data_IF_095087372911
#
_entry.id   IF_095087372911
#
_cell.length_a   1.000
_cell.length_b   1.000
_cell.length_c   1.000
_cell.angle_alpha   90.00
_cell.angle_beta   90.00
_cell.angle_gamma   90.00
#
_symmetry.space_group_name_H-M   'P 1'
#
loop_
_entity.id
_entity.type
_entity.pdbx_description
1 polymer ?
#
# COMPACT_ATOMS: atom_id res chain seq x y z
N UNK A 1 -1.07 2.78 -27.89
CA UNK A 1 -0.55 3.55 -26.15
C UNK A 1 -0.12 3.09 -25.36
N UNK A 2 0.87 3.12 -25.08
CA UNK A 2 1.58 2.16 -23.72
C UNK A 2 1.20 2.22 -22.73
N UNK A 3 1.80 1.16 -21.53
CA UNK A 3 1.09 1.42 -19.88
C UNK A 3 1.73 2.76 -19.71
N UNK A 4 2.91 3.32 -19.71
CA UNK A 4 3.37 3.97 -18.78
C UNK A 4 4.33 3.17 -17.77
N UNK A 5 5.35 3.89 -16.94
CA UNK A 5 6.66 2.75 -15.82
C UNK A 5 4.60 3.14 -14.74
N UNK A 6 4.90 1.46 -14.47
CA UNK A 6 3.97 0.91 -13.16
C UNK A 6 4.84 0.67 -12.07
N UNK A 7 3.94 1.76 -11.37
CA UNK A 7 4.36 2.11 -10.34
C UNK A 7 3.85 1.48 -8.87
N UNK A 8 4.02 1.61 -7.92
CA UNK A 8 3.58 1.23 -6.31
C UNK A 8 3.98 2.10 -5.16
N UNK A 9 3.23 2.50 -4.64
CA UNK A 9 3.71 3.31 -2.88
C UNK A 9 3.19 2.93 -1.94
N UNK A 10 4.17 1.85 -1.51
CA UNK A 10 3.55 1.24 -0.08
C UNK A 10 4.44 2.19 1.27
N UNK A 11 3.19 2.24 2.00
CA UNK A 11 2.82 3.12 3.19
C UNK A 11 2.63 2.00 4.13
N UNK A 12 3.68 2.24 5.65
CA UNK A 12 3.76 1.31 6.72
C UNK A 12 3.93 1.98 7.88
N UNK A 13 3.43 1.66 8.85
CA UNK A 13 3.47 2.45 9.88
C UNK A 13 4.23 2.41 11.08
N UNK A 14 4.96 2.00 11.68
CA UNK A 14 5.27 1.25 12.59
C UNK A 14 5.01 0.54 14.27
N UNK A 15 3.81 1.26 14.31
CA UNK A 15 2.87 1.47 15.69
C UNK A 15 1.57 0.69 15.36
N UNK A 16 1.63 0.48 13.73
CA UNK A 16 0.38 -0.46 13.75
C UNK A 16 -0.41 -0.47 12.31
N UNK A 17 -1.47 -0.17 12.00
CA UNK A 17 -1.96 -0.01 10.74
C UNK A 17 -2.37 1.07 10.26
N UNK A 18 -1.93 1.67 9.23
CA UNK A 18 -1.73 2.75 8.59
C UNK A 18 -2.73 2.86 7.27
N UNK A 19 -4.50 3.36 7.67
CA UNK A 19 -5.31 3.56 6.46
C UNK A 19 -5.22 4.89 5.65
N UNK A 20 -4.38 4.78 4.60
CA UNK A 20 -3.92 6.20 3.66
C UNK A 20 -5.38 6.11 2.68
N UNK A 21 -5.95 7.37 2.49
CA UNK A 21 -6.60 7.56 1.05
C UNK A 21 -6.00 8.27 0.49
N UNK A 22 -6.74 8.47 -0.75
CA UNK A 22 -6.23 9.22 -2.21
C UNK A 22 -7.33 9.55 -3.10
N UNK A 23 -7.80 11.49 -3.15
CA UNK A 23 -8.73 11.25 -4.34
C UNK A 23 -7.60 11.86 -5.68
N UNK A 24 -6.55 11.06 -5.49
CA UNK A 24 -5.83 11.73 -7.04
C UNK A 24 -6.07 10.91 -8.31
N UNK A 25 -6.52 11.47 -9.46
CA UNK A 25 -6.93 10.63 -10.59
C UNK A 25 -5.55 9.63 -11.22
N UNK A 26 -4.22 9.72 -10.50
CA UNK A 26 -2.77 9.12 -10.84
C UNK A 26 -3.43 7.40 -10.27
N UNK A 27 -4.01 7.52 -8.76
CA UNK A 27 -4.19 6.03 -8.01
C UNK A 27 -5.49 5.44 -8.91
N UNK A 28 -4.70 4.88 -9.17
CA UNK A 28 -6.07 3.31 -10.04
C UNK A 28 -6.25 2.44 -9.08
N UNK A 29 -5.65 2.26 -8.12
CA UNK A 29 -6.23 1.48 -7.02
C UNK A 29 -5.39 1.22 -5.69
N UNK A 30 -6.26 0.83 -4.44
CA UNK A 30 -5.71 1.11 -3.60
C UNK A 30 -5.86 0.39 -2.29
N UNK A 31 -5.10 -0.85 -1.92
CA UNK A 31 -4.95 -1.75 -1.31
C UNK A 31 -4.82 -1.43 0.54
N UNK A 32 -5.96 -1.59 1.39
CA UNK A 32 -5.55 -1.23 2.82
C UNK A 32 -5.39 -2.89 2.93
N UNK A 33 -4.16 -2.80 3.67
CA UNK A 33 -4.34 -4.56 4.66
C UNK A 33 -4.95 -4.81 5.66
N UNK A 34 -5.94 -4.72 6.09
CA UNK A 34 -6.53 -4.61 7.36
C UNK A 34 -6.48 -6.70 6.72
N UNK A 35 -6.29 -7.17 7.89
CA UNK A 35 -6.20 -8.84 8.35
C UNK A 35 -5.99 -9.72 7.09
N UNK A 36 -5.02 -10.03 6.53
CA UNK A 36 -4.53 -11.23 6.23
C UNK A 36 -2.64 -11.83 7.09
N UNK A 37 -3.45 -12.57 8.02
CA UNK A 37 -2.41 -13.62 8.17
C UNK A 37 -2.24 -14.93 7.69
N UNK A 38 -1.22 -14.66 6.66
CA UNK A 38 -0.27 -15.36 4.93
C UNK A 38 1.05 -15.32 5.46
N UNK A 39 1.83 -16.13 5.77
CA UNK A 39 2.74 -16.34 5.95
C UNK A 39 4.12 -16.32 4.83
N UNK A 40 3.47 -14.60 4.84
CA UNK A 40 5.05 -13.67 3.45
C UNK A 40 5.29 -12.81 4.44
N UNK A 41 6.35 -12.66 5.64
CA UNK A 41 6.92 -11.93 6.54
C UNK A 41 6.87 -10.44 6.34
N UNK A 42 7.39 -10.06 5.24
CA UNK A 42 8.07 -8.60 5.11
C UNK A 42 7.38 -7.73 4.22
N UNK A 43 6.16 -8.36 3.44
CA UNK A 43 5.45 -7.20 3.03
C UNK A 43 3.98 -6.83 2.93
N UNK A 44 3.78 -7.74 4.26
CA UNK A 44 2.80 -7.19 5.12
C UNK A 44 2.03 -6.77 6.23
N UNK A 45 3.33 -6.03 6.50
CA UNK A 45 3.24 -4.83 7.76
C UNK A 45 1.99 -4.10 7.00
N UNK A 46 1.33 -3.99 8.76
CA UNK A 46 -0.32 -3.72 8.01
C UNK A 46 -0.08 -2.42 7.82
N UNK A 47 -0.85 -1.57 6.51
CA UNK A 47 -0.37 -0.80 5.49
C UNK A 47 -1.21 -0.55 4.67
N UNK A 48 -0.93 0.30 4.24
CA UNK A 48 -1.70 1.06 2.47
C UNK A 48 -0.82 1.17 1.44
N UNK A 49 -1.66 -0.09 0.23
CA UNK A 49 -0.84 -0.30 -1.21
C UNK A 49 -1.36 1.02 -2.09
N UNK A 50 -0.81 1.78 -2.60
CA UNK A 50 -1.31 2.47 -3.73
C UNK A 50 -0.45 1.99 -4.86
N UNK A 51 -1.93 1.35 -6.19
CA UNK A 51 -0.96 1.60 -7.45
C UNK A 51 -1.30 1.93 -8.48
N UNK A 52 -0.21 2.46 -9.34
CA UNK A 52 -0.72 3.25 -10.27
C UNK A 52 0.43 3.73 -11.21
N UNK A 53 -0.04 3.96 -12.23
CA UNK A 53 0.79 4.29 -13.80
C UNK A 53 1.35 5.48 -13.62
N UNK A 54 2.28 5.83 -14.95
CA UNK A 54 2.90 7.24 -14.72
C UNK A 54 2.37 7.79 -16.46
N UNK A 55 1.58 7.04 -16.84
CA UNK A 55 0.71 7.46 -17.91
C UNK A 55 0.05 8.84 -18.12
N UNK A 56 -0.28 9.51 -16.64
CA UNK A 56 -1.05 10.73 -16.72
C UNK A 56 0.01 11.64 -16.68
N UNK A 57 1.08 11.99 -16.26
CA UNK A 57 2.38 12.78 -15.92
C UNK A 57 3.75 12.03 -16.48
N UNK A 58 3.70 11.59 -17.84
CA UNK A 58 4.64 10.95 -18.25
C UNK A 58 6.20 11.77 -18.22
N UNK A 59 7.12 12.21 -17.98
CA UNK A 59 8.26 12.73 -18.33
C UNK A 59 8.00 14.39 -16.84
N UNK A 60 7.02 13.92 -16.77
CA UNK A 60 6.76 15.65 -15.57
C UNK A 60 6.41 14.86 -13.85
N UNK A 61 6.70 16.00 -13.16
CA UNK A 61 7.07 15.97 -12.20
C UNK A 61 5.55 15.98 -11.10
N UNK A 62 5.24 14.89 -10.61
CA UNK A 62 3.46 14.96 -10.01
C UNK A 62 3.48 14.70 -8.72
N UNK A 63 2.47 15.52 -8.05
CA UNK A 63 2.57 15.44 -6.30
C UNK A 63 1.17 14.74 -5.95
N UNK A 64 1.45 13.31 -5.91
CA UNK A 64 0.03 12.87 -5.17
C UNK A 64 -0.26 13.04 -3.70
N UNK A 65 -1.57 13.67 -3.46
CA UNK A 65 -2.00 13.91 -2.19
C UNK A 65 -2.29 11.98 -1.29
N UNK A 66 -2.19 12.60 -0.51
CA UNK A 66 -2.53 11.50 0.17
C UNK A 66 -3.47 12.20 1.76
N UNK A 67 -4.29 11.39 2.22
CA UNK A 67 -5.06 11.70 3.67
C UNK A 67 -5.42 10.51 4.43
N UNK A 68 -5.10 10.23 5.66
CA UNK A 68 -5.86 9.93 6.64
C UNK A 68 -6.29 10.22 7.80
N UNK A 69 -7.00 9.42 8.72
CA UNK A 69 -7.90 9.76 9.68
C UNK A 69 -6.98 10.25 11.12
N UNK A 70 -7.00 11.53 12.06
CA UNK A 70 -6.09 11.71 12.84
C UNK A 70 -6.17 10.75 14.17
N UNK A 71 -7.53 10.23 14.72
CA UNK A 71 -7.69 9.35 15.57
C UNK A 71 -6.77 7.96 15.59
N UNK A 72 -6.53 7.55 13.84
CA UNK A 72 -5.79 6.91 14.23
C UNK A 72 -4.39 7.09 14.92
N UNK A 73 -3.71 7.91 14.73
CA UNK A 73 -2.60 8.79 15.30
C UNK A 73 -2.83 9.48 17.12
N UNK A 74 -3.86 9.16 17.31
CA UNK A 74 -4.17 10.25 18.61
C UNK A 74 -3.95 8.94 19.57
N UNK A 75 -4.74 7.92 19.14
CA UNK A 75 -4.38 6.35 20.64
C UNK A 75 -3.16 5.74 20.20
N UNK A 76 -2.64 5.80 19.58
CA UNK A 76 -0.83 5.72 19.20
C UNK A 76 -0.04 6.05 19.57
N UNK A 77 -0.64 7.29 19.68
CA UNK A 77 -0.01 8.68 20.79
C UNK A 77 0.21 9.02 22.33
N UNK A 78 -0.80 7.92 22.49
CA UNK A 78 -0.83 7.50 24.24
C UNK A 78 -0.29 6.58 24.73
N UNK A 79 0.34 5.37 23.79
CA UNK A 79 0.63 4.19 23.83
C UNK A 79 2.11 4.61 23.64
N UNK A 80 2.48 5.30 22.29
CA UNK A 80 4.11 5.13 21.82
C UNK A 80 4.98 6.79 22.29
N UNK A 81 5.71 6.66 22.49
CA UNK A 81 7.02 7.61 22.84
C UNK A 81 6.95 8.48 21.42
N UNK A 82 6.99 7.73 19.82
CA UNK A 82 6.95 8.04 19.00
C UNK A 82 6.78 7.21 17.36
N UNK A 83 5.87 7.79 16.70
CA UNK A 83 5.42 7.05 15.32
C UNK A 83 6.13 7.51 14.45
N UNK A 84 6.37 6.29 13.55
CA UNK A 84 7.46 6.44 12.33
C UNK A 84 6.27 6.11 11.06
N UNK A 85 6.84 6.62 10.19
CA UNK A 85 5.76 6.05 9.25
C UNK A 85 6.59 6.36 7.68
N UNK A 86 7.22 4.75 7.09
CA UNK A 86 8.10 4.68 5.56
C UNK A 86 7.00 4.57 5.11
N UNK A 87 7.89 5.28 3.89
CA UNK A 87 7.28 4.88 2.63
C UNK A 87 7.87 5.01 1.28
N UNK A 88 7.51 3.57 0.53
CA UNK A 88 8.38 2.96 -0.17
C UNK A 88 7.59 3.33 -1.64
N UNK A 89 8.07 3.96 -2.48
CA UNK A 89 7.62 3.89 -4.24
C UNK A 89 9.02 3.02 -4.78
N UNK A 90 7.49 2.06 -5.49
CA UNK A 90 8.49 1.11 -6.04
C UNK A 90 7.93 1.17 -7.74
N UNK A 91 9.13 0.69 -8.32
CA UNK A 91 8.75 0.58 -10.03
C UNK A 91 9.00 -0.99 -10.03
N UNK A 92 7.39 -1.37 -10.21
CA UNK A 92 7.63 -2.64 -10.25
C UNK A 92 7.23 -3.26 -11.93
N UNK A 93 7.48 -4.46 -11.76
CA UNK A 93 7.38 -4.99 -13.22
C UNK A 93 5.54 -5.49 -13.81
N UNK A 94 5.23 -5.77 -14.82
CA UNK A 94 3.75 -6.19 -15.48
C UNK A 94 3.16 -7.06 -14.51
N UNK A 95 3.83 -7.78 -14.37
CA UNK A 95 3.35 -8.78 -13.34
C UNK A 95 3.28 -8.92 -12.00
N UNK A 96 3.38 -8.54 -11.50
CA UNK A 96 3.23 -7.62 -10.29
C UNK A 96 2.34 -6.75 -9.82
N UNK A 97 1.85 -5.84 -11.28
CA UNK A 97 0.91 -5.08 -11.31
C UNK A 97 -0.57 -5.69 -11.63
N UNK A 98 -0.30 -6.54 -12.58
CA UNK A 98 -1.64 -7.48 -12.71
C UNK A 98 -1.89 -8.38 -11.60
N UNK A 99 -0.78 -8.83 -11.13
CA UNK A 99 -0.91 -9.50 -9.83
C UNK A 99 -1.99 -9.04 -8.84
N UNK A 100 -1.64 -7.23 -8.20
CA UNK A 100 -2.31 -6.20 -7.59
C UNK A 100 -3.30 -6.09 -7.83
N UNK A 101 -3.65 -6.09 -9.34
CA UNK A 101 -4.58 -6.05 -9.79
C UNK A 101 -6.46 -7.07 -9.18
N UNK A 102 -5.62 -8.29 -9.83
CA UNK A 102 -6.38 -9.86 -9.32
C UNK A 102 -6.25 -9.53 -7.66
N UNK A 103 -5.58 -9.59 -7.21
CA UNK A 103 -5.75 -9.62 -5.77
C UNK A 103 -6.78 -8.88 -4.73
N UNK A 104 -6.83 -6.95 -5.23
CA UNK A 104 -7.97 -6.32 -4.91
C UNK A 104 -9.52 -6.87 -5.57
N UNK A 105 -9.46 -7.42 -7.03
CA UNK A 105 -11.17 -8.13 -7.13
C UNK A 105 -11.03 -8.99 -6.17
N UNK A 106 -10.59 -9.95 -5.80
CA UNK A 106 -10.55 -11.23 -5.02
C UNK A 106 -10.97 -10.87 -3.67
N UNK A 107 -9.87 -9.41 -2.61
CA UNK A 107 -10.24 -8.86 -1.57
C UNK A 107 -11.67 -8.41 -1.72
N UNK A 108 -12.48 -7.62 -3.16
CA UNK A 108 -13.48 -6.92 -2.96
C UNK A 108 -14.51 -8.14 -2.98
N UNK A 109 -14.53 -9.30 -3.52
CA UNK A 109 -15.55 -10.03 -3.74
C UNK A 109 -15.30 -11.43 -2.06
N UNK A 110 -14.49 -10.98 -1.56
CA UNK A 110 -13.77 -12.53 -0.71
C UNK A 110 -15.07 -13.06 0.53
N UNK A 111 -16.46 -12.03 0.67
CA UNK A 111 -17.13 -12.03 1.81
C UNK A 111 -18.26 -12.36 0.87
N UNK A 112 -18.13 -12.32 -0.47
CA UNK A 112 -19.44 -12.45 -0.80
C UNK A 112 -19.98 -13.75 -1.48
N UNK A 113 -20.73 -14.90 -0.94
CA UNK A 113 -21.17 -15.84 -1.64
C UNK A 113 -21.89 -16.36 -2.80
N UNK A 114 -22.05 -15.41 -3.71
CA UNK A 114 -22.62 -15.34 -4.68
C UNK A 114 -21.56 -15.41 -5.97
N UNK A 115 -20.93 -14.41 -5.52
CA UNK A 115 -19.69 -13.79 -6.61
C UNK A 115 -19.17 -14.88 -7.45
N UNK A 116 -18.63 -14.49 -8.79
CA UNK A 116 -17.69 -15.62 -9.61
C UNK A 116 -16.20 -15.72 -8.44
N UNK A 117 -15.72 -16.77 -8.93
CA UNK A 117 -14.14 -16.99 -8.04
C UNK A 117 -13.54 -16.26 -9.11
N UNK A 118 -12.80 -15.56 -8.66
CA UNK A 118 -11.55 -14.50 -9.18
C UNK A 118 -10.38 -15.52 -9.58
N UNK A 119 -10.10 -15.79 -10.99
CA UNK A 119 -8.96 -16.75 -11.37
C UNK A 119 -7.22 -16.02 -10.77
N UNK A 120 -6.66 -16.74 -9.72
CA UNK A 120 -5.60 -16.04 -9.41
C UNK A 120 -4.57 -16.29 -10.75
N UNK A 121 -3.89 -15.85 -10.94
CA UNK A 121 -2.47 -14.82 -11.59
C UNK A 121 -1.77 -15.51 -11.25
N UNK A 122 -1.09 -16.19 -12.59
CA UNK A 122 0.11 -16.95 -12.30
C UNK A 122 1.08 -16.39 -13.93
N UNK A 123 2.37 -16.36 -13.62
CA UNK A 123 3.49 -16.63 -14.58
C UNK A 123 4.40 -17.51 -14.60
N UNK A 124 4.41 -18.45 -13.62
CA UNK A 124 5.39 -19.74 -14.02
C UNK A 124 4.47 -20.71 -14.54
N UNK A 125 5.36 -21.07 -15.56
CA UNK A 125 5.38 -22.48 -16.32
C UNK A 125 5.63 -23.39 -15.41
N UNK A 126 4.55 -24.66 -15.96
CA UNK A 126 4.50 -25.83 -15.14
C UNK A 126 4.31 -26.00 -13.44
N UNK A 127 3.72 -24.87 -13.53
CA UNK A 127 3.51 -24.62 -11.72
C UNK A 127 2.76 -23.31 -11.64
N UNK A 128 2.07 -22.96 -10.30
CA UNK A 128 1.26 -21.73 -9.88
C UNK A 128 2.16 -21.33 -8.58
N UNK A 129 2.69 -19.55 -9.31
CA UNK A 129 3.10 -18.80 -8.72
C UNK A 129 3.32 -17.86 -9.18
N UNK A 130 3.97 -16.55 -8.60
CA UNK A 130 4.13 -15.12 -9.08
C UNK A 130 5.74 -15.05 -9.17
N UNK A 131 6.33 -14.93 -10.13
CA UNK A 131 7.71 -14.51 -10.40
C UNK A 131 8.27 -13.24 -10.61
N UNK A 132 8.57 -12.38 -10.08
CA UNK A 132 8.40 -11.01 -9.97
C UNK A 132 9.01 -10.00 -9.45
N UNK A 133 9.38 -8.53 -9.82
CA UNK A 133 9.91 -7.67 -9.18
C UNK A 133 9.84 -6.50 -9.01
N UNK A 134 10.61 -5.95 -8.29
CA UNK A 134 10.43 -4.10 -8.28
C UNK A 134 11.41 -3.51 -7.58
N UNK A 135 12.04 -2.42 -8.26
CA UNK A 135 13.07 -1.36 -7.46
C UNK A 135 12.11 -0.70 -6.35
N UNK A 136 13.15 -0.25 -5.40
CA UNK A 136 12.17 0.31 -4.27
C UNK A 136 13.61 2.08 -3.95
N UNK A 137 12.72 2.98 -3.49
CA UNK A 137 13.01 4.30 -2.67
C UNK A 137 11.95 4.41 -1.66
N UNK A 138 13.26 4.47 -0.54
CA UNK A 138 12.26 4.54 0.83
C UNK A 138 12.62 5.76 1.43
N UNK A 139 11.20 6.51 1.75
CA UNK A 139 11.65 7.41 3.07
C UNK A 139 10.89 7.98 3.96
N UNK A 140 11.32 7.50 5.11
CA UNK A 140 11.10 7.67 6.50
C UNK A 140 10.71 9.01 6.82
N UNK A 141 9.22 9.27 7.91
CA UNK A 141 9.19 10.03 8.18
C UNK A 141 8.53 9.94 9.87
N UNK A 142 9.24 10.74 11.03
CA UNK A 142 9.04 10.62 12.44
C UNK A 142 8.49 11.77 12.95
N UNK A 143 7.66 11.31 14.01
CA UNK A 143 6.81 11.89 14.68
C UNK A 143 7.12 11.25 16.18
N UNK A 144 7.53 12.35 17.09
CA UNK A 144 8.10 12.45 18.84
C UNK A 144 6.69 13.07 19.07
N UNK A 145 6.10 12.43 20.05
CA UNK A 145 5.16 12.91 21.00
C UNK A 145 5.56 13.68 21.92
N UNK A 146 5.31 15.14 22.05
CA UNK A 146 5.47 15.90 22.91
C UNK A 146 4.87 15.68 24.34
N UNK A 147 5.98 15.08 25.43
CA UNK A 147 5.06 14.84 26.92
C UNK A 147 4.58 15.85 27.37
N UNK A 148 3.42 16.54 27.56
CA UNK A 148 2.92 17.45 28.07
C UNK A 148 2.74 17.35 29.49
N UNK A 149 3.75 17.81 30.41
CA UNK A 149 4.78 17.74 31.60
C UNK A 149 2.80 18.79 32.03
N UNK A 150 2.46 17.89 32.47
CA UNK A 150 1.40 18.09 33.64
C UNK A 150 1.88 18.93 34.91
N UNK A 151 1.54 20.49 34.45
CA UNK A 151 1.87 21.70 35.54
C UNK A 151 0.58 21.57 36.58
N UNK A 152 0.78 20.83 37.26
CA UNK A 152 -0.27 20.59 38.56
C UNK A 152 1.00 21.36 39.87
#
# INVERSE_FOLDING_TARGET
MGLGRLCCCKFVMDSGPLNLRSNDPVIEQMLSNYGFSGSVEDDYREGTTAIFSDRLFEGKNQTIQFYFTSHMLYDYYNEYDSISITIQLRSVTKDYYLYMQILEKHLSVRNDPLSEPVHAYSNVENGFGLFSGYSASEYKISYESKSYSNVY
#
